data_IF_814873585118
#
_entry.id   IF_814873585118
#
_cell.length_a   1.000
_cell.length_b   1.000
_cell.length_c   1.000
_cell.angle_alpha   90.00
_cell.angle_beta   90.00
_cell.angle_gamma   90.00
#
_symmetry.space_group_name_H-M   'P 1'
#
loop_
_entity.id
_entity.type
_entity.pdbx_description
1 polymer ?
#
# COMPACT_ATOMS: atom_id res chain seq x y z
N UNK A 1 8.87 -46.87 14.30
CA UNK A 1 7.71 -46.12 14.01
C UNK A 1 7.00 -45.73 12.86
N UNK A 2 6.31 -46.74 12.68
CA UNK A 2 6.14 -46.59 10.90
C UNK A 2 4.83 -46.02 10.75
N UNK A 3 5.01 -44.59 10.04
CA UNK A 3 3.50 -43.88 9.42
C UNK A 3 2.87 -44.83 8.56
N UNK A 4 1.82 -45.06 9.02
CA UNK A 4 0.77 -45.67 8.12
C UNK A 4 0.25 -44.90 7.14
N UNK A 5 0.38 -44.93 5.88
CA UNK A 5 -0.29 -44.29 4.77
C UNK A 5 -1.56 -44.41 4.51
N UNK A 6 -2.26 -44.39 5.43
CA UNK A 6 -3.63 -44.68 5.12
C UNK A 6 -4.26 -44.20 3.62
N UNK A 7 -3.88 -45.00 2.71
CA UNK A 7 -4.60 -44.57 1.04
C UNK A 7 -5.96 -44.46 0.89
N UNK A 8 -6.87 -43.18 1.40
CA UNK A 8 -8.15 -43.45 1.63
C UNK A 8 -8.77 -44.30 0.05
N UNK A 9 -9.77 -45.03 0.09
CA UNK A 9 -10.14 -46.06 -1.34
C UNK A 9 -10.59 -44.45 -2.41
N UNK A 10 -10.59 -45.05 -3.82
CA UNK A 10 -10.31 -44.01 -4.86
C UNK A 10 -11.80 -43.87 -5.01
N UNK A 11 -12.87 -43.79 -4.51
CA UNK A 11 -14.38 -43.62 -4.84
C UNK A 11 -14.90 -42.55 -3.83
N UNK A 12 -13.82 -42.04 -2.80
CA UNK A 12 -14.35 -41.31 -1.76
C UNK A 12 -14.23 -39.69 -2.14
N UNK A 13 -15.13 -38.87 -1.42
CA UNK A 13 -14.73 -37.00 -1.38
C UNK A 13 -13.53 -36.81 -0.41
N UNK A 14 -12.76 -36.30 -1.33
CA UNK A 14 -11.47 -35.70 -0.28
C UNK A 14 -11.91 -34.92 1.16
N UNK A 15 -12.51 -34.05 0.85
CA UNK A 15 -13.52 -33.11 1.47
C UNK A 15 -14.23 -33.61 2.88
N UNK A 16 -15.03 -34.16 2.37
CA UNK A 16 -16.22 -34.52 3.83
C UNK A 16 -16.13 -36.24 3.97
N UNK A 17 -15.33 -37.19 3.21
CA UNK A 17 -15.30 -38.59 2.98
C UNK A 17 -15.93 -39.16 2.63
N UNK A 18 -17.38 -39.41 2.11
CA UNK A 18 -18.59 -39.15 1.61
C UNK A 18 -18.24 -40.26 0.43
N UNK A 19 -19.05 -41.44 0.29
CA UNK A 19 -18.61 -42.38 -0.65
C UNK A 19 -19.50 -42.32 -2.08
N UNK A 20 -19.15 -42.25 -3.69
CA UNK A 20 -19.46 -42.16 -4.99
C UNK A 20 -21.35 -42.33 -4.77
N UNK A 21 -21.29 -43.73 -3.87
CA UNK A 21 -22.92 -44.21 -4.31
C UNK A 21 -23.74 -43.35 -3.01
N UNK A 22 -22.84 -42.17 -1.88
CA UNK A 22 -23.77 -41.48 -1.06
C UNK A 22 -24.19 -39.77 -1.36
N UNK A 23 -23.26 -39.62 -2.65
CA UNK A 23 -23.52 -38.60 -3.36
C UNK A 23 -23.90 -38.22 -4.76
N UNK A 24 -24.63 -37.70 -5.32
CA UNK A 24 -25.26 -37.60 -6.59
C UNK A 24 -23.62 -37.24 -7.72
N UNK A 25 -22.91 -36.54 -7.39
CA UNK A 25 -21.91 -36.66 -8.08
C UNK A 25 -20.51 -36.63 -7.54
N UNK A 26 -19.80 -36.82 -8.44
CA UNK A 26 -18.34 -36.80 -7.68
C UNK A 26 -16.93 -36.67 -8.81
N UNK A 27 -16.57 -35.10 -8.87
CA UNK A 27 -15.67 -34.78 -9.88
C UNK A 27 -14.32 -35.05 -9.44
N UNK A 28 -13.44 -35.85 -10.50
CA UNK A 28 -12.15 -35.88 -10.53
C UNK A 28 -11.26 -34.55 -10.86
N UNK A 29 -10.21 -34.29 -9.50
CA UNK A 29 -9.39 -33.21 -10.15
C UNK A 29 -8.13 -33.33 -10.47
N UNK A 30 -7.03 -32.82 -10.25
CA UNK A 30 -5.96 -33.45 -10.63
C UNK A 30 -4.92 -33.83 -9.16
N UNK A 31 -4.16 -35.13 -9.22
CA UNK A 31 -3.89 -35.63 -8.47
C UNK A 31 -4.91 -36.52 -7.71
N UNK A 32 -5.18 -37.00 -8.51
CA UNK A 32 -6.76 -37.95 -7.76
C UNK A 32 -7.38 -37.49 -6.46
N UNK A 33 -7.72 -36.09 -6.09
CA UNK A 33 -8.09 -35.29 -5.56
C UNK A 33 -9.14 -35.35 -6.28
N UNK A 34 -10.67 -35.77 -5.38
CA UNK A 34 -12.22 -35.75 -5.41
C UNK A 34 -12.94 -34.43 -4.71
N UNK A 35 -14.20 -34.34 -5.11
CA UNK A 35 -15.21 -33.51 -4.70
C UNK A 35 -16.20 -33.53 -5.14
N UNK A 36 -17.44 -33.67 -3.95
CA UNK A 36 -18.82 -33.80 -4.18
C UNK A 36 -19.51 -32.69 -4.80
N UNK A 37 -20.57 -32.42 -4.80
CA UNK A 37 -21.43 -32.20 -5.11
C UNK A 37 -21.67 -31.51 -4.14
N UNK A 38 -21.98 -31.83 -3.08
CA UNK A 38 -22.86 -31.28 -1.92
C UNK A 38 -21.70 -30.32 -0.93
N UNK A 39 -20.02 -30.75 -1.31
CA UNK A 39 -19.14 -29.91 -0.94
C UNK A 39 -18.79 -28.85 -1.77
N UNK A 40 -18.88 -28.96 -2.92
CA UNK A 40 -19.24 -27.53 -4.01
C UNK A 40 -20.56 -26.78 -3.49
N UNK A 41 -21.52 -27.31 -3.44
CA UNK A 41 -22.73 -26.20 -3.07
C UNK A 41 -22.57 -25.75 -1.48
N UNK A 42 -21.51 -26.70 -0.62
CA UNK A 42 -21.62 -25.63 0.62
C UNK A 42 -20.47 -25.04 0.29
N UNK A 43 -19.07 -24.87 -0.23
CA UNK A 43 -18.44 -23.88 -0.53
C UNK A 43 -18.65 -22.86 -1.44
N UNK A 44 -19.63 -22.94 -2.50
CA UNK A 44 -20.64 -22.17 -3.23
C UNK A 44 -21.00 -20.68 -2.16
N UNK A 45 -21.92 -21.52 -1.30
CA UNK A 45 -22.62 -20.61 -0.20
C UNK A 45 -21.86 -20.07 1.05
N UNK A 46 -20.43 -20.63 1.44
CA UNK A 46 -19.54 -20.03 1.69
C UNK A 46 -19.13 -19.12 0.92
N UNK A 47 -18.93 -19.28 0.09
CA UNK A 47 -18.12 -17.83 -1.37
C UNK A 47 -18.93 -17.22 -0.92
N UNK A 48 -20.42 -17.26 -1.14
CA UNK A 48 -21.63 -16.06 -1.69
C UNK A 48 -21.39 -15.26 -0.01
N UNK A 49 -22.09 -15.94 1.16
CA UNK A 49 -21.69 -15.77 2.52
C UNK A 49 -20.30 -14.33 2.67
N UNK A 50 -19.47 -15.27 2.37
CA UNK A 50 -18.52 -14.20 2.49
C UNK A 50 -17.88 -13.94 1.28
N UNK A 51 -18.34 -12.72 0.46
CA UNK A 51 -18.00 -12.48 -0.71
C UNK A 51 -16.40 -12.15 -0.39
N UNK A 52 -16.00 -12.41 -1.39
CA UNK A 52 -14.01 -12.78 -1.46
C UNK A 52 -13.92 -10.51 -1.61
N UNK A 53 -13.56 -10.24 -0.66
CA UNK A 53 -13.08 -8.60 -0.94
C UNK A 53 -12.23 -9.11 -2.37
N UNK A 54 -13.07 -8.97 -3.27
CA UNK A 54 -12.01 -9.58 -4.70
C UNK A 54 -11.13 -8.60 -4.47
N UNK A 55 -9.93 -9.19 -5.03
CA UNK A 55 -8.59 -7.95 -5.27
C UNK A 55 -8.94 -7.82 -5.38
N UNK A 56 -9.29 -6.34 -5.96
CA UNK A 56 -9.79 -5.24 -6.60
C UNK A 56 -8.32 -4.98 -6.94
N UNK A 57 -8.24 -5.37 -8.38
CA UNK A 57 -6.88 -4.73 -9.08
C UNK A 57 -7.09 -3.45 -8.41
N UNK A 58 -6.34 -2.87 -7.91
CA UNK A 58 -6.26 -1.31 -7.89
C UNK A 58 -6.51 -0.77 -9.28
N UNK A 59 -7.09 0.10 -9.35
CA UNK A 59 -7.93 0.69 -10.67
C UNK A 59 -6.63 0.99 -11.44
N UNK A 60 -6.14 0.17 -12.45
CA UNK A 60 -5.07 0.54 -13.81
C UNK A 60 -5.31 1.90 -14.23
N UNK A 61 -4.95 3.04 -13.60
CA UNK A 61 -4.20 4.32 -13.90
C UNK A 61 -4.22 4.02 -15.72
N UNK A 62 -4.92 3.88 -16.54
CA UNK A 62 -4.47 4.10 -17.76
C UNK A 62 -3.55 5.22 -18.05
N UNK A 63 -2.68 5.69 -19.08
CA UNK A 63 -2.05 6.59 -19.48
C UNK A 63 -3.21 8.00 -20.20
N UNK A 64 -3.91 7.63 -20.53
CA UNK A 64 -4.89 8.19 -21.04
C UNK A 64 -5.98 8.81 -19.81
N UNK A 65 -6.07 8.42 -18.77
CA UNK A 65 -6.90 9.09 -17.29
C UNK A 65 -5.63 9.53 -16.52
N UNK A 66 -4.19 9.74 -16.97
CA UNK A 66 -3.40 10.14 -16.24
C UNK A 66 -3.56 12.34 -16.41
N UNK A 67 -4.19 12.25 -15.09
CA UNK A 67 -4.17 13.99 -15.55
C UNK A 67 -2.79 14.71 -15.73
N UNK A 68 -2.73 15.67 -16.83
CA UNK A 68 -1.94 16.35 -17.26
C UNK A 68 -1.66 17.94 -15.69
N UNK A 69 -0.30 18.07 -15.91
CA UNK A 69 0.47 19.02 -14.75
C UNK A 69 -0.35 19.65 -14.53
N UNK A 70 -1.07 20.80 -15.86
CA UNK A 70 -2.57 21.82 -15.67
C UNK A 70 -3.26 21.63 -15.39
N UNK A 71 -4.04 19.99 -15.81
CA UNK A 71 -5.34 19.73 -14.97
C UNK A 71 -5.41 19.45 -13.16
N UNK A 72 -3.96 19.00 -13.10
CA UNK A 72 -4.11 18.74 -11.41
C UNK A 72 -3.63 20.20 -10.70
N UNK A 73 -3.24 21.43 -11.11
CA UNK A 73 -2.80 22.93 -11.03
C UNK A 73 -4.15 23.20 -10.47
N UNK A 74 -4.84 23.48 -12.10
CA UNK A 74 -6.77 23.53 -11.53
C UNK A 74 -7.39 23.50 -10.74
N UNK A 75 -7.33 21.79 -10.57
CA UNK A 75 -7.97 21.28 -9.40
C UNK A 75 -7.28 21.91 -7.75
N UNK A 76 -5.99 22.03 -8.05
CA UNK A 76 -5.19 22.73 -6.01
C UNK A 76 -5.94 23.79 -6.34
N UNK A 77 -6.01 24.60 -6.87
CA UNK A 77 -6.73 26.30 -7.26
C UNK A 77 -7.75 26.40 -6.59
N UNK A 78 -8.68 25.33 -6.76
CA UNK A 78 -10.05 25.06 -6.37
C UNK A 78 -9.95 25.01 -4.50
N UNK A 79 -9.10 24.52 -3.80
CA UNK A 79 -8.90 24.55 -2.77
C UNK A 79 -8.01 25.19 -1.75
N UNK A 80 -6.70 25.78 -2.71
CA UNK A 80 -5.71 26.42 -2.13
C UNK A 80 -5.17 27.76 -2.69
N UNK A 81 -6.02 29.15 -2.14
CA UNK A 81 -5.64 30.20 -2.68
C UNK A 81 -4.19 30.39 -2.54
N UNK A 82 -3.35 31.11 -3.31
CA UNK A 82 -1.86 31.84 -3.89
C UNK A 82 -1.23 30.37 -3.79
N UNK A 83 0.26 30.28 -3.35
CA UNK A 83 1.01 29.47 -3.26
C UNK A 83 1.80 28.58 -4.99
N UNK A 84 1.80 29.61 -6.07
CA UNK A 84 1.40 29.44 -7.37
C UNK A 84 2.31 28.71 -7.88
N UNK A 85 3.77 28.89 -7.49
CA UNK A 85 4.83 28.47 -7.56
C UNK A 85 4.59 27.10 -6.88
N UNK A 86 4.59 26.41 -5.80
CA UNK A 86 4.22 24.96 -5.30
C UNK A 86 3.40 24.36 -6.06
N UNK A 87 2.29 25.14 -6.31
CA UNK A 87 1.28 24.22 -7.07
C UNK A 87 1.65 23.33 -7.94
N UNK A 88 2.69 24.58 -8.84
CA UNK A 88 3.22 23.95 -9.93
C UNK A 88 4.22 22.49 -10.12
N UNK A 89 4.95 23.07 -8.99
CA UNK A 89 6.26 21.84 -8.66
C UNK A 89 6.04 20.98 -8.49
N UNK A 90 4.57 20.96 -7.54
CA UNK A 90 3.86 19.80 -6.88
C UNK A 90 3.09 18.88 -8.14
N UNK A 91 2.97 19.78 -8.77
CA UNK A 91 1.30 19.15 -10.14
C UNK A 91 2.67 18.15 -11.10
N UNK A 92 3.93 19.03 -11.55
CA UNK A 92 4.98 18.26 -12.12
C UNK A 92 4.90 17.17 -11.48
N UNK A 93 5.70 17.17 -10.23
CA UNK A 93 6.24 15.88 -9.24
C UNK A 93 5.15 14.92 -9.71
N UNK A 94 4.18 15.01 -9.20
CA UNK A 94 3.04 14.20 -8.78
C UNK A 94 2.68 13.57 -10.68
N UNK A 95 2.46 14.39 -11.24
CA UNK A 95 2.76 13.39 -13.08
C UNK A 95 3.57 12.41 -13.27
N UNK A 96 5.41 12.96 -13.01
CA UNK A 96 6.25 12.19 -13.00
C UNK A 96 5.98 10.68 -12.44
N UNK A 97 5.44 11.18 -11.04
CA UNK A 97 5.75 9.56 -10.55
C UNK A 97 5.03 9.08 -10.71
N UNK A 98 3.30 9.34 -11.21
CA UNK A 98 2.62 8.40 -12.04
C UNK A 98 3.18 8.07 -13.43
N UNK A 99 3.23 8.36 -14.19
CA UNK A 99 3.83 8.19 -15.58
C UNK A 99 5.19 7.43 -14.95
N UNK A 100 6.09 7.56 -13.81
CA UNK A 100 7.00 6.36 -13.82
C UNK A 100 6.11 4.82 -13.60
N UNK A 101 5.35 4.90 -13.15
CA UNK A 101 4.53 3.62 -11.86
C UNK A 101 3.74 2.72 -13.41
N UNK A 102 3.28 3.81 -14.35
CA UNK A 102 2.44 3.38 -15.16
C UNK A 102 3.68 2.64 -16.67
N UNK A 103 5.02 3.69 -17.09
CA UNK A 103 5.95 2.71 -17.45
C UNK A 103 6.48 1.64 -16.88
N UNK A 104 6.25 1.13 -15.88
CA UNK A 104 7.24 0.14 -15.09
C UNK A 104 6.11 -0.73 -15.34
N UNK A 105 4.84 -0.43 -15.30
CA UNK A 105 4.09 -1.49 -15.95
C UNK A 105 3.92 -2.11 -17.21
N UNK A 106 4.19 -1.09 -17.88
CA UNK A 106 4.23 -1.52 -19.29
C UNK A 106 5.79 -2.29 -20.36
N UNK A 107 6.50 -2.27 -18.85
CA UNK A 107 7.72 -3.20 -19.61
C UNK A 107 8.52 -1.91 -20.54
N UNK A 108 8.56 -1.19 -20.63
CA UNK A 108 8.93 -0.08 -22.06
C UNK A 108 10.13 0.02 -21.41
N UNK A 109 11.16 -0.56 -21.85
CA UNK A 109 12.67 0.03 -21.00
C UNK A 109 13.87 1.09 -21.85
N UNK A 110 12.86 1.98 -22.27
CA UNK A 110 13.50 2.96 -23.26
C UNK A 110 13.71 4.44 -22.39
N UNK A 111 13.25 4.77 -20.88
CA UNK A 111 13.01 6.02 -20.54
C UNK A 111 13.23 5.68 -19.19
N UNK A 112 14.37 5.86 -18.43
CA UNK A 112 14.37 5.70 -16.49
C UNK A 112 14.00 7.28 -16.44
N UNK A 113 12.97 7.19 -15.44
CA UNK A 113 12.46 8.49 -14.52
C UNK A 113 12.56 7.99 -13.00
N UNK A 114 13.54 8.85 -12.76
CA UNK A 114 13.93 8.51 -11.04
C UNK A 114 13.01 9.07 -10.08
N UNK A 115 12.97 7.56 -9.04
CA UNK A 115 11.96 8.45 -8.20
C UNK A 115 12.04 9.69 -7.73
N UNK A 116 11.35 10.09 -7.26
CA UNK A 116 11.96 11.24 -6.29
C UNK A 116 10.67 11.55 -5.16
N UNK A 117 11.26 11.57 -3.96
CA UNK A 117 10.55 12.90 -2.63
C UNK A 117 10.01 14.10 -2.74
N UNK A 118 9.09 14.51 -2.43
CA UNK A 118 8.87 15.83 -2.46
C UNK A 118 8.85 16.60 -0.44
N UNK A 119 9.88 17.07 -0.86
CA UNK A 119 9.82 17.94 0.36
C UNK A 119 9.39 19.64 0.47
N UNK A 120 8.43 19.95 1.39
CA UNK A 120 7.62 21.52 1.27
C UNK A 120 8.41 22.18 2.71
N UNK A 121 8.98 23.08 1.99
CA UNK A 121 9.38 23.93 3.19
C UNK A 121 8.37 25.55 3.53
N UNK A 122 8.54 25.54 4.39
CA UNK A 122 7.67 26.77 4.72
C UNK A 122 6.89 26.89 6.26
N UNK A 123 6.48 27.85 6.50
CA UNK A 123 5.43 28.22 8.32
C UNK A 123 4.59 27.59 8.62
N UNK A 124 4.44 27.53 9.34
CA UNK A 124 2.89 26.57 9.80
C UNK A 124 2.00 27.37 9.60
N UNK A 125 0.94 27.11 9.03
CA UNK A 125 -0.39 27.45 8.47
C UNK A 125 -0.60 27.86 7.03
N UNK A 126 1.02 27.17 6.02
CA UNK A 126 0.97 27.89 4.80
C UNK A 126 0.22 27.08 3.74
N UNK A 127 -0.04 26.13 4.35
CA UNK A 127 -1.01 24.91 3.74
C UNK A 127 -0.40 23.43 2.98
N UNK A 128 0.99 23.51 3.35
CA UNK A 128 1.72 22.22 2.95
C UNK A 128 0.84 20.80 3.32
N UNK A 129 -0.36 20.54 4.46
CA UNK A 129 -0.70 18.86 4.36
C UNK A 129 -2.05 19.56 3.76
N UNK A 130 -2.60 20.93 3.63
CA UNK A 130 -3.64 20.90 2.66
C UNK A 130 -3.42 20.39 1.02
N UNK A 131 -1.99 20.86 0.53
CA UNK A 131 -1.82 20.65 -0.86
C UNK A 131 -1.86 18.96 -1.11
N UNK A 132 -1.03 18.37 -0.26
CA UNK A 132 -0.87 16.84 -0.02
C UNK A 132 -2.15 16.14 0.16
N UNK A 133 -2.76 16.81 0.90
CA UNK A 133 -4.03 15.73 0.92
C UNK A 133 -5.11 15.99 -0.11
N UNK A 134 -5.30 17.20 -0.46
CA UNK A 134 -5.72 17.46 -1.78
C UNK A 134 -5.68 16.87 -3.13
N UNK A 135 -4.02 16.66 -2.96
CA UNK A 135 -3.68 15.42 -4.47
C UNK A 135 -4.09 14.16 -4.31
N UNK A 136 -3.85 13.74 -3.05
CA UNK A 136 -4.31 12.65 -2.61
C UNK A 136 -5.65 12.21 -3.08
N UNK A 137 -6.38 13.17 -2.57
CA UNK A 137 -8.61 13.25 -2.87
C UNK A 137 -8.40 13.49 -4.50
N UNK A 138 -7.92 14.25 -5.12
CA UNK A 138 -7.34 14.00 -7.03
C UNK A 138 -7.32 12.59 -7.06
N UNK A 139 -6.30 11.94 -6.61
CA UNK A 139 -5.79 11.02 -7.51
C UNK A 139 -6.44 9.59 -7.12
N UNK A 140 -7.23 9.79 -6.15
CA UNK A 140 -8.33 8.99 -5.03
C UNK A 140 -7.55 7.59 -4.64
N UNK A 141 -6.63 7.93 -4.05
CA UNK A 141 -5.20 7.39 -3.13
C UNK A 141 -5.17 7.28 -1.91
N UNK A 142 -4.77 6.18 -1.40
CA UNK A 142 -4.59 6.30 0.53
C UNK A 142 -3.88 7.20 0.93
N UNK A 143 -4.30 8.14 1.90
CA UNK A 143 -3.63 9.45 2.50
C UNK A 143 -2.88 9.25 3.76
N UNK A 144 -1.91 8.88 4.69
CA UNK A 144 -1.95 9.08 5.88
C UNK A 144 -0.62 10.21 6.40
N UNK A 145 -0.89 10.66 7.06
CA UNK A 145 -0.27 11.60 8.02
C UNK A 145 0.69 11.16 9.33
N UNK A 146 1.88 11.27 9.30
CA UNK A 146 2.79 10.88 10.26
C UNK A 146 3.27 12.10 10.72
N UNK A 147 3.34 12.01 12.15
CA UNK A 147 4.53 13.26 13.36
C UNK A 147 5.85 12.43 12.95
N UNK A 148 6.67 13.06 12.57
CA UNK A 148 8.08 12.47 12.62
C UNK A 148 8.49 12.50 14.06
N UNK A 149 8.21 13.31 14.82
CA UNK A 149 8.35 13.36 16.31
C UNK A 149 7.88 11.78 17.55
N UNK A 150 6.98 11.51 16.68
CA UNK A 150 7.00 10.35 17.26
C UNK A 150 7.45 8.92 16.77
N UNK A 151 8.16 9.13 15.97
CA UNK A 151 8.76 8.04 15.14
C UNK A 151 10.24 7.82 15.97
N UNK A 152 10.67 6.48 16.19
CA UNK A 152 11.72 6.23 16.84
C UNK A 152 11.99 4.46 16.06
N UNK A 153 13.87 4.30 16.37
CA UNK A 153 14.19 3.07 16.11
C UNK A 153 13.24 2.06 16.06
N UNK A 154 13.54 0.65 15.69
CA UNK A 154 12.57 -0.32 15.93
C UNK A 154 12.96 -0.70 17.41
N UNK A 155 11.97 -1.55 18.32
CA UNK A 155 12.78 -1.80 20.06
C UNK A 155 12.48 -0.81 20.68
N UNK A 156 12.63 0.56 20.57
CA UNK A 156 12.24 1.38 21.42
C UNK A 156 11.25 2.70 21.71
N UNK A 157 11.24 3.18 22.35
CA UNK A 157 9.57 3.66 22.80
C UNK A 157 9.49 4.79 22.28
N UNK A 158 8.27 4.03 21.43
CA UNK A 158 7.88 5.44 20.75
C UNK A 158 7.19 4.48 19.15
N UNK A 159 6.37 4.92 18.36
CA UNK A 159 6.07 4.63 17.32
C UNK A 159 7.40 3.91 16.34
N UNK A 160 7.21 2.64 15.62
CA UNK A 160 8.52 2.36 14.65
C UNK A 160 8.37 3.29 13.05
N UNK A 161 9.01 3.48 12.18
CA UNK A 161 8.97 4.22 11.05
C UNK A 161 8.36 2.84 10.09
N UNK A 162 8.31 1.49 10.54
CA UNK A 162 7.95 0.56 9.91
C UNK A 162 5.89 0.67 9.96
N UNK A 163 5.35 1.38 11.49
CA UNK A 163 4.09 1.15 11.49
C UNK A 163 3.43 2.45 10.19
N UNK A 164 4.58 3.14 9.93
CA UNK A 164 3.66 4.10 8.88
C UNK A 164 3.59 3.54 7.42
N UNK A 165 4.10 2.34 7.01
CA UNK A 165 3.54 1.35 6.16
C UNK A 165 1.99 0.63 6.64
N UNK A 166 2.18 0.25 7.84
CA UNK A 166 1.04 -0.70 8.30
C UNK A 166 -0.32 0.60 8.74
N UNK A 167 -0.01 1.87 8.67
CA UNK A 167 -1.25 2.87 8.65
C UNK A 167 -1.57 3.13 7.28
N UNK A 168 -0.43 2.86 6.54
CA UNK A 168 -1.12 3.17 4.90
C UNK A 168 -1.77 2.01 4.34
N UNK A 169 -1.39 0.87 5.00
CA UNK A 169 -2.41 -0.76 4.52
C UNK A 169 -3.44 -0.28 5.38
N UNK A 170 -3.71 0.00 6.11
CA UNK A 170 -4.89 0.25 6.90
C UNK A 170 -5.88 1.43 6.28
N UNK A 171 -5.32 2.31 5.93
CA UNK A 171 -6.27 2.79 5.15
C UNK A 171 -6.47 2.83 3.57
N UNK A 172 -5.80 2.14 3.08
CA UNK A 172 -6.40 1.00 2.38
C UNK A 172 -6.85 -0.08 2.27
N UNK A 173 -7.64 -0.38 3.35
CA UNK A 173 -8.21 -1.67 3.73
C UNK A 173 -7.68 -3.24 3.27
N UNK A 174 -5.84 -2.87 3.48
CA UNK A 174 -5.18 -4.27 3.37
C UNK A 174 -4.95 -4.55 1.97
N UNK A 175 -5.61 -3.17 1.01
CA UNK A 175 -5.45 -3.75 -0.11
C UNK A 175 -4.11 -3.09 -0.84
N UNK A 176 -3.24 -4.07 -1.02
CA UNK A 176 -1.30 -4.22 -1.11
C UNK A 176 -1.51 -3.11 -2.38
N UNK A 177 -1.89 -3.65 -3.48
CA UNK A 177 -1.70 -2.75 -4.91
C UNK A 177 -2.85 -1.18 -4.69
N UNK A 178 -3.21 -1.15 -3.77
CA UNK A 178 -3.82 0.45 -3.48
C UNK A 178 -2.72 0.61 -2.57
N UNK A 179 -2.20 0.66 -1.81
CA UNK A 179 -1.24 0.82 -0.40
C UNK A 179 0.24 1.11 -1.23
N UNK A 180 0.88 0.78 -2.03
CA UNK A 180 1.65 0.87 -2.89
C UNK A 180 1.68 2.54 -3.70
N UNK A 181 0.51 2.65 -4.45
CA UNK A 181 0.06 4.15 -5.09
C UNK A 181 -0.27 5.12 -3.91
N UNK A 182 -0.16 4.74 -2.68
CA UNK A 182 -0.60 5.87 -1.78
C UNK A 182 0.16 6.91 -1.26
N UNK A 183 0.11 7.97 -0.37
CA UNK A 183 0.67 8.83 -0.59
C UNK A 183 0.78 8.86 1.56
N UNK A 184 2.29 9.06 1.62
CA UNK A 184 2.57 9.63 2.91
C UNK A 184 2.97 10.77 3.35
N UNK A 185 2.41 11.41 4.11
CA UNK A 185 3.15 13.31 4.14
C UNK A 185 3.27 12.98 5.62
N UNK A 186 5.03 13.17 5.89
CA UNK A 186 5.64 13.37 7.14
C UNK A 186 5.91 14.73 7.15
N UNK A 187 4.98 15.22 8.49
CA UNK A 187 5.25 16.50 9.37
C UNK A 187 6.22 16.37 10.16
N UNK A 188 6.93 18.10 10.34
CA UNK A 188 8.17 18.05 11.51
C UNK A 188 9.12 17.44 11.05
N UNK A 189 9.71 17.00 9.97
CA UNK A 189 10.94 16.33 9.83
C UNK A 189 12.06 16.86 10.01
N UNK A 190 11.99 18.71 10.14
CA UNK A 190 12.90 19.35 10.72
C UNK A 190 13.40 18.92 12.15
N UNK A 191 12.60 18.82 12.96
CA UNK A 191 12.88 18.54 14.37
C UNK A 191 13.86 17.24 14.60
N UNK A 192 13.18 16.02 14.05
CA UNK A 192 14.21 15.23 13.91
C UNK A 192 15.81 15.59 13.89
N UNK A 193 16.24 16.21 13.06
CA UNK A 193 17.48 16.84 12.69
C UNK A 193 17.99 17.57 13.67
N UNK A 194 17.27 17.95 14.86
CA UNK A 194 18.03 18.85 15.72
C UNK A 194 18.75 17.53 17.11
N UNK A 195 20.13 17.66 16.68
CA UNK A 195 20.90 17.53 17.78
C UNK A 195 20.67 17.78 18.99
N UNK A 196 19.88 16.88 19.84
CA UNK A 196 20.12 17.41 21.79
C UNK A 196 21.73 17.94 21.85
N UNK A 197 22.03 19.43 22.22
CA UNK A 197 23.02 19.45 22.67
C UNK A 197 23.83 18.85 24.16
N UNK A 198 23.25 17.66 24.30
CA UNK A 198 23.96 16.73 24.94
C UNK A 198 25.17 15.51 25.06
N UNK A 199 26.34 15.63 24.94
CA UNK A 199 27.28 14.76 24.98
C UNK A 199 27.19 13.83 25.41
N UNK A 200 26.20 13.01 25.59
CA UNK A 200 26.11 11.77 26.63
C UNK A 200 26.08 10.55 25.23
N UNK A 201 27.11 9.75 25.46
CA UNK A 201 27.35 8.57 24.98
C UNK A 201 26.71 7.56 24.44
N UNK A 202 25.04 8.25 24.38
CA UNK A 202 24.01 7.42 24.07
C UNK A 202 23.43 7.56 22.69
N UNK A 203 23.76 6.15 21.60
CA UNK A 203 22.89 6.67 20.39
C UNK A 203 22.08 7.15 20.41
N UNK A 204 22.05 8.32 19.56
CA UNK A 204 20.54 9.13 19.15
C UNK A 204 19.79 8.05 18.55
N UNK A 205 18.68 8.03 19.44
CA UNK A 205 17.32 6.21 18.87
C UNK A 205 16.78 7.45 17.97
N UNK A 206 16.27 8.20 18.55
CA UNK A 206 15.08 9.23 17.55
C UNK A 206 15.28 10.30 16.56
N UNK A 207 16.93 10.52 16.38
CA UNK A 207 17.26 11.49 14.99
C UNK A 207 17.59 10.62 13.82
N UNK A 208 18.86 10.06 14.09
CA UNK A 208 20.01 9.21 12.95
C UNK A 208 19.00 8.45 12.87
N UNK A 209 18.81 7.32 13.88
CA UNK A 209 18.28 5.96 13.49
C UNK A 209 16.98 6.13 12.79
N UNK A 210 16.31 6.99 12.90
CA UNK A 210 14.55 7.49 12.19
C UNK A 210 14.83 7.63 10.69
N UNK A 211 15.97 8.53 10.69
CA UNK A 211 16.47 9.00 9.40
C UNK A 211 16.84 7.63 8.58
N UNK A 212 17.97 6.65 9.06
CA UNK A 212 18.55 5.50 8.69
C UNK A 212 17.46 4.61 8.15
N UNK A 213 16.46 4.32 8.75
CA UNK A 213 15.03 3.63 8.96
C UNK A 213 14.29 3.80 7.47
N UNK A 214 13.95 5.24 7.56
CA UNK A 214 13.58 6.01 6.29
C UNK A 214 13.71 5.64 5.38
N UNK A 215 15.35 5.66 5.20
CA UNK A 215 16.15 5.45 3.73
C UNK A 215 15.98 4.06 3.31
N UNK A 216 15.67 3.11 4.18
CA UNK A 216 15.35 1.65 3.94
C UNK A 216 13.78 1.49 3.53
N UNK A 217 12.99 2.30 3.99
CA UNK A 217 11.78 2.11 3.88
C UNK A 217 11.27 2.33 2.17
N UNK A 218 12.48 3.14 1.73
CA UNK A 218 12.74 3.75 0.07
C UNK A 218 12.68 3.36 -0.81
N UNK A 219 13.06 2.41 -0.54
CA UNK A 219 13.43 1.19 -1.73
C UNK A 219 12.88 0.52 -2.44
#
# INVERSE_FOLDING_TARGET
MEKKDTKRPADHCSFCGLSRYEVAMLFDGDNGARICDQCIERGHALLAENPKKTVRKAPSIRMEELLKPIQIKQFLDQYVIGQESAKRHISVAVYNHYKRLLHEESNDMQIEIDKSNIMMVGQTGTGKTLLARTIAKLLKVPFTIVDATVLTEAGYVGEDVESILTRLLQVADYDVALAERGIVFIDEIDKIARKGDNPSITRDVSGEGVQQADRKSVV
#
